data_IF_380561528998
#
_entry.id   IF_380561528998
#
_cell.length_a   1.000
_cell.length_b   1.000
_cell.length_c   1.000
_cell.angle_alpha   90.00
_cell.angle_beta   90.00
_cell.angle_gamma   90.00
#
_symmetry.space_group_name_H-M   'P 1'
#
loop_
_entity.id
_entity.type
_entity.pdbx_description
1 polymer ?
#
# COMPACT_ATOMS: atom_id res chain seq x y z
N UNK A 1 -4.76 13.56 5.08
CA UNK A 1 -5.01 13.74 6.41
C UNK A 1 -3.63 13.46 6.74
N UNK A 2 -2.86 12.68 6.55
CA UNK A 2 -1.24 12.73 7.32
C UNK A 2 -0.10 14.07 6.61
N UNK A 3 -0.37 13.99 5.45
CA UNK A 3 0.61 15.13 4.84
C UNK A 3 -0.07 16.86 5.55
N UNK A 4 -0.92 17.03 5.29
CA UNK A 4 -1.54 18.03 6.23
C UNK A 4 -1.40 17.74 8.02
N UNK A 5 -1.09 17.04 8.28
CA UNK A 5 -0.12 17.04 9.82
C UNK A 5 0.85 17.70 10.00
N UNK A 6 1.19 16.45 8.92
CA UNK A 6 3.10 16.63 8.89
C UNK A 6 3.30 18.20 8.44
N UNK A 7 2.51 19.27 7.69
CA UNK A 7 2.69 20.15 7.49
C UNK A 7 2.40 21.31 8.55
N UNK A 8 1.77 20.64 9.27
CA UNK A 8 1.07 21.78 10.70
C UNK A 8 2.41 21.31 11.91
N UNK A 9 2.72 20.19 11.97
CA UNK A 9 3.78 19.87 12.98
C UNK A 9 4.82 20.23 12.60
N UNK A 10 5.59 20.61 11.37
CA UNK A 10 6.80 21.39 10.80
C UNK A 10 6.55 22.64 11.29
N UNK A 11 5.11 23.64 11.00
CA UNK A 11 4.81 24.58 11.10
C UNK A 11 5.78 25.18 12.50
N UNK A 12 4.58 24.21 13.51
CA UNK A 12 4.94 24.34 14.51
C UNK A 12 6.07 23.97 15.49
N UNK A 13 7.44 23.63 15.23
CA UNK A 13 8.47 23.21 15.09
C UNK A 13 9.35 24.42 14.68
N UNK A 14 8.85 24.97 13.86
CA UNK A 14 9.88 26.13 12.91
C UNK A 14 9.35 27.34 13.94
N UNK A 15 8.38 27.86 14.30
CA UNK A 15 7.51 28.36 15.26
C UNK A 15 8.32 28.12 16.98
N UNK A 16 8.56 26.99 17.33
CA UNK A 16 9.50 27.04 18.38
C UNK A 16 10.86 27.17 18.30
N UNK A 17 11.30 26.85 17.15
CA UNK A 17 12.58 27.27 16.58
C UNK A 17 13.14 28.83 17.20
N UNK A 18 12.10 29.69 16.39
CA UNK A 18 12.49 30.90 16.45
C UNK A 18 12.01 31.51 17.81
N UNK A 19 11.02 31.34 18.35
CA UNK A 19 11.03 31.78 19.78
C UNK A 19 12.19 31.54 20.33
N UNK A 20 12.74 29.98 20.46
CA UNK A 20 13.85 29.54 21.34
C UNK A 20 15.45 30.61 21.07
N UNK A 21 15.21 30.94 19.40
CA UNK A 21 16.61 31.58 19.07
C UNK A 21 16.23 33.11 19.94
N UNK A 22 14.94 33.92 19.48
CA UNK A 22 15.13 35.15 19.93
C UNK A 22 15.22 35.10 21.97
N UNK A 23 14.81 33.74 22.43
CA UNK A 23 14.89 33.86 23.91
C UNK A 23 16.57 34.06 24.20
N UNK A 24 17.26 33.09 23.46
CA UNK A 24 18.87 32.90 23.71
C UNK A 24 19.19 34.19 23.38
N UNK A 25 18.53 35.06 22.41
CA UNK A 25 19.28 36.35 21.69
C UNK A 25 19.21 37.58 22.87
N UNK A 26 17.93 37.57 23.66
CA UNK A 26 17.87 38.55 24.72
C UNK A 26 18.33 37.65 26.14
N UNK A 27 18.62 36.61 26.12
CA UNK A 27 19.03 36.26 26.88
C UNK A 27 20.88 35.99 27.05
N UNK A 28 21.86 36.48 25.71
CA UNK A 28 22.90 36.75 25.50
C UNK A 28 23.04 38.25 25.11
N UNK A 29 22.36 39.23 25.01
CA UNK A 29 22.65 40.56 24.91
C UNK A 29 23.16 41.47 26.03
N UNK A 30 24.28 42.02 25.55
CA UNK A 30 25.37 42.32 26.75
C UNK A 30 24.35 43.64 27.20
N UNK A 31 24.49 43.38 28.98
CA UNK A 31 23.33 44.33 29.64
C UNK A 31 24.19 45.50 29.52
N UNK A 32 23.79 46.62 29.19
CA UNK A 32 23.95 47.85 28.74
C UNK A 32 24.51 48.14 30.81
N UNK A 33 25.49 48.50 30.73
CA UNK A 33 25.65 49.37 32.20
C UNK A 33 24.63 50.15 32.90
N UNK A 34 24.00 49.67 34.20
CA UNK A 34 23.04 50.44 34.76
C UNK A 34 22.77 51.73 34.52
N UNK A 35 22.28 52.44 33.39
CA UNK A 35 22.04 53.93 33.98
C UNK A 35 20.52 54.07 33.67
N UNK A 36 20.21 54.56 35.24
CA UNK A 36 18.82 54.65 35.05
C UNK A 36 17.50 53.38 35.00
N UNK A 37 17.27 53.01 36.01
CA UNK A 37 16.15 51.65 36.63
C UNK A 37 14.69 52.22 35.62
N UNK A 38 14.95 53.53 35.05
CA UNK A 38 13.19 54.08 34.36
C UNK A 38 12.99 54.17 32.84
N UNK A 39 14.42 53.30 32.00
CA UNK A 39 14.48 52.96 30.73
C UNK A 39 14.48 52.19 30.26
N UNK A 40 14.74 50.53 30.89
CA UNK A 40 14.69 49.26 30.53
C UNK A 40 13.26 48.96 29.59
N UNK A 41 13.62 48.88 28.16
CA UNK A 41 12.16 48.37 27.05
C UNK A 41 11.69 46.88 27.95
N UNK A 42 10.61 46.53 27.97
CA UNK A 42 9.93 46.02 28.54
C UNK A 42 10.30 44.69 28.18
N UNK A 43 11.16 43.26 29.06
CA UNK A 43 11.37 42.02 27.86
C UNK A 43 10.49 41.60 27.65
N UNK A 44 11.02 41.16 26.40
CA UNK A 44 9.52 40.51 25.47
C UNK A 44 8.72 39.16 26.13
N UNK A 45 9.49 38.62 26.87
CA UNK A 45 9.67 37.39 27.49
C UNK A 45 8.86 37.59 29.30
N UNK A 46 8.81 38.79 29.49
CA UNK A 46 8.52 39.15 30.78
C UNK A 46 9.96 39.11 31.78
N UNK A 47 9.53 39.31 33.30
CA UNK A 47 10.49 39.01 34.54
C UNK A 47 10.81 38.00 34.79
N UNK A 48 10.25 36.37 33.78
CA UNK A 48 10.99 34.98 34.49
C UNK A 48 12.23 34.90 33.89
N UNK A 49 12.55 33.78 34.64
CA UNK A 49 13.44 33.23 34.59
C UNK A 49 13.56 32.54 32.77
N UNK A 50 14.58 33.50 31.98
CA UNK A 50 14.63 32.98 30.49
C UNK A 50 15.00 31.46 30.55
N UNK A 51 15.29 30.81 31.30
CA UNK A 51 16.41 29.51 31.48
C UNK A 51 15.12 28.95 31.34
N UNK A 52 14.41 29.18 32.63
CA UNK A 52 12.97 27.88 32.28
C UNK A 52 11.87 28.31 30.94
N UNK A 53 12.06 29.36 30.37
CA UNK A 53 11.26 29.41 29.30
C UNK A 53 11.75 28.72 28.35
N UNK A 54 13.31 29.19 27.53
CA UNK A 54 14.11 28.48 27.14
C UNK A 54 13.96 26.45 26.75
N UNK A 55 13.60 26.56 28.50
CA UNK A 55 13.71 24.88 28.47
C UNK A 55 12.48 24.02 28.30
N UNK A 56 11.05 24.84 28.63
CA UNK A 56 9.91 24.92 28.36
C UNK A 56 9.91 24.52 26.74
N UNK A 57 10.50 25.54 25.73
CA UNK A 57 10.33 25.60 24.34
C UNK A 57 10.80 24.77 23.91
N UNK A 58 12.19 24.22 24.31
CA UNK A 58 13.15 23.18 23.64
C UNK A 58 12.78 21.94 24.24
N UNK A 59 11.69 21.66 25.12
CA UNK A 59 11.16 20.30 25.08
C UNK A 59 9.89 20.36 24.09
N UNK A 60 9.14 21.17 23.87
CA UNK A 60 7.60 21.16 22.92
C UNK A 60 8.11 21.23 21.47
N UNK A 61 9.63 21.81 21.35
CA UNK A 61 10.06 21.23 19.72
C UNK A 61 10.52 20.08 20.00
N UNK A 62 11.16 19.33 20.78
CA UNK A 62 11.52 17.90 20.56
C UNK A 62 10.47 17.03 20.82
N UNK A 63 9.35 17.52 21.48
CA UNK A 63 8.57 16.73 21.46
C UNK A 63 7.48 16.92 19.37
N UNK A 64 7.37 18.14 19.11
CA UNK A 64 6.92 18.16 17.73
C UNK A 64 7.70 17.21 17.01
N UNK A 65 8.81 17.49 16.69
CA UNK A 65 9.68 16.50 16.11
C UNK A 65 9.42 15.35 16.22
N UNK A 66 9.18 14.84 17.41
CA UNK A 66 9.35 13.07 17.38
C UNK A 66 7.86 12.82 16.91
N UNK A 67 6.46 13.27 17.57
CA UNK A 67 5.26 13.29 16.70
C UNK A 67 5.37 13.37 15.53
N UNK A 68 6.50 14.01 14.69
CA UNK A 68 6.09 14.76 13.46
C UNK A 68 7.08 12.55 12.75
N UNK A 69 8.03 12.49 13.12
CA UNK A 69 8.95 11.23 12.60
C UNK A 69 7.54 10.10 13.46
N UNK A 70 7.08 10.00 13.71
CA UNK A 70 6.11 8.94 14.77
C UNK A 70 5.20 9.16 13.34
N UNK A 71 4.68 10.13 13.02
CA UNK A 71 3.33 10.37 12.01
C UNK A 71 4.08 9.71 10.80
N UNK A 72 5.08 10.32 10.27
CA UNK A 72 5.92 9.82 9.27
C UNK A 72 6.18 8.36 8.95
N UNK A 73 6.69 7.76 10.26
CA UNK A 73 6.88 6.38 10.54
C UNK A 73 5.40 5.28 9.58
N UNK A 74 4.20 5.99 11.04
CA UNK A 74 2.94 4.95 10.67
C UNK A 74 2.26 5.07 9.29
N UNK A 75 2.95 6.58 8.95
CA UNK A 75 2.20 6.83 7.28
C UNK A 75 2.69 5.67 6.27
N UNK A 76 4.04 5.39 6.24
CA UNK A 76 4.94 4.90 5.29
C UNK A 76 4.61 3.13 5.77
N UNK A 77 4.42 2.64 6.97
CA UNK A 77 3.66 1.67 7.28
C UNK A 77 2.86 1.12 6.81
N UNK A 78 1.50 1.95 7.00
CA UNK A 78 0.46 1.89 6.02
C UNK A 78 0.50 2.00 4.56
N UNK A 79 1.47 2.35 4.25
CA UNK A 79 1.34 2.78 2.98
C UNK A 79 1.29 0.83 2.25
N UNK A 80 3.31 0.72 2.94
CA UNK A 80 3.58 -0.55 2.04
C UNK A 80 2.19 -1.52 2.46
N UNK A 81 1.55 -1.54 3.86
CA UNK A 81 0.44 -2.32 3.95
C UNK A 81 -0.51 -2.83 3.07
N UNK A 82 -0.77 -1.86 2.56
CA UNK A 82 -1.65 -1.67 1.37
C UNK A 82 -0.88 -1.83 0.30
N UNK A 83 0.11 -1.61 0.14
CA UNK A 83 0.42 -2.11 -1.45
C UNK A 83 0.76 -3.95 -1.62
N UNK A 84 0.92 -4.38 0.04
CA UNK A 84 0.97 -5.52 -0.31
C UNK A 84 -0.09 -6.18 -0.41
N UNK A 85 -1.50 -6.09 0.64
CA UNK A 85 -2.60 -6.03 -0.05
C UNK A 85 -3.29 -6.08 -1.28
N UNK A 86 -2.91 -4.98 -1.87
CA UNK A 86 -2.94 -4.95 -3.34
C UNK A 86 -2.55 -6.23 -4.00
N UNK A 87 -1.06 -6.12 -3.73
CA UNK A 87 -0.60 -7.21 -4.86
C UNK A 87 -1.06 -8.34 -4.47
N UNK A 88 -1.41 -8.92 -3.06
CA UNK A 88 -2.28 -10.27 -2.86
C UNK A 88 -3.33 -10.13 -3.46
N UNK A 89 -4.06 -9.11 -3.51
CA UNK A 89 -5.67 -9.45 -4.22
C UNK A 89 -5.36 -9.30 -5.75
N UNK A 90 -4.46 -8.91 -5.99
CA UNK A 90 -3.91 -9.35 -7.94
C UNK A 90 -3.97 -10.44 -8.19
N UNK A 91 -3.13 -11.30 -6.97
CA UNK A 91 -2.30 -13.02 -7.09
C UNK A 91 -3.64 -13.78 -6.76
N UNK A 92 -4.47 -13.51 -5.65
CA UNK A 92 -5.52 -13.91 -5.52
C UNK A 92 -6.50 -13.64 -7.05
N UNK A 93 -6.81 -12.81 -7.44
CA UNK A 93 -7.79 -12.82 -8.43
C UNK A 93 -7.70 -14.08 -9.55
N UNK A 94 -5.93 -13.47 -9.95
CA UNK A 94 -5.13 -14.44 -11.05
C UNK A 94 -5.11 -15.71 -10.90
N UNK A 95 -4.85 -16.18 -9.49
CA UNK A 95 -5.38 -17.71 -8.99
C UNK A 95 -6.59 -17.91 -9.58
N UNK A 96 -7.50 -17.29 -8.53
CA UNK A 96 -9.08 -17.91 -8.66
C UNK A 96 -9.48 -18.18 -10.25
N UNK A 97 -9.14 -16.74 -10.77
CA UNK A 97 -9.50 -16.70 -12.35
C UNK A 97 -8.79 -18.07 -12.84
N UNK A 98 -7.49 -18.66 -12.47
CA UNK A 98 -6.93 -19.82 -12.85
C UNK A 98 -7.40 -21.35 -12.82
N UNK A 99 -8.27 -21.51 -11.45
CA UNK A 99 -8.93 -22.52 -11.10
C UNK A 99 -9.84 -22.11 -11.84
N UNK A 100 -10.69 -21.31 -12.05
CA UNK A 100 -12.05 -21.28 -12.63
C UNK A 100 -11.85 -21.81 -14.40
N UNK A 101 -11.23 -21.32 -14.90
CA UNK A 101 -10.95 -21.83 -16.69
C UNK A 101 -10.08 -23.77 -16.46
N UNK A 102 -9.55 -23.60 -15.31
CA UNK A 102 -9.08 -25.24 -15.47
C UNK A 102 -10.37 -26.30 -14.75
N UNK A 103 -11.11 -25.85 -13.99
CA UNK A 103 -12.32 -26.72 -13.75
C UNK A 103 -13.53 -26.86 -15.36
N UNK A 104 -13.37 -25.72 -15.95
CA UNK A 104 -14.50 -26.00 -17.56
C UNK A 104 -13.51 -26.49 -17.91
N UNK A 105 -11.81 -26.41 -18.62
CA UNK A 105 -11.42 -27.35 -19.62
C UNK A 105 -11.48 -28.59 -19.01
N UNK A 106 -11.27 -29.08 -17.71
CA UNK A 106 -11.60 -30.26 -17.09
C UNK A 106 -13.11 -31.14 -17.23
N UNK A 107 -13.74 -30.66 -17.16
CA UNK A 107 -14.96 -30.55 -17.22
C UNK A 107 -15.30 -31.10 -18.58
N UNK A 108 -14.73 -30.32 -19.94
CA UNK A 108 -14.65 -30.75 -21.35
C UNK A 108 -13.42 -31.90 -21.58
N UNK A 109 -12.45 -32.06 -20.97
CA UNK A 109 -11.78 -33.42 -21.21
C UNK A 109 -12.26 -34.82 -20.71
N UNK A 110 -13.55 -34.75 -19.29
CA UNK A 110 -14.13 -35.58 -18.91
C UNK A 110 -15.30 -35.88 -20.14
N UNK A 111 -16.31 -35.03 -20.19
CA UNK A 111 -16.70 -34.87 -21.19
C UNK A 111 -16.42 -35.86 -22.58
N UNK A 112 -15.44 -35.44 -22.95
CA UNK A 112 -14.73 -35.96 -24.38
C UNK A 112 -14.58 -37.38 -23.90
N UNK A 113 -13.92 -37.82 -22.92
CA UNK A 113 -13.34 -39.16 -22.18
C UNK A 113 -14.82 -39.94 -22.38
N UNK A 114 -15.61 -39.53 -21.88
CA UNK A 114 -16.65 -40.59 -21.92
C UNK A 114 -16.84 -40.75 -23.38
N UNK A 115 -17.80 -40.13 -24.15
CA UNK A 115 -18.22 -40.04 -25.27
C UNK A 115 -17.09 -40.53 -25.96
N UNK A 116 -15.64 -40.42 -25.95
CA UNK A 116 -14.14 -41.13 -27.03
C UNK A 116 -14.14 -42.08 -26.35
N UNK A 117 -14.26 -42.44 -25.46
CA UNK A 117 -13.84 -43.69 -24.87
C UNK A 117 -12.74 -43.63 -24.41
N UNK A 118 -11.45 -42.40 -24.13
CA UNK A 118 -10.33 -42.39 -23.85
C UNK A 118 -9.64 -43.21 -22.79
N UNK A 119 -8.64 -43.79 -23.01
CA UNK A 119 -8.28 -44.15 -21.52
C UNK A 119 -7.76 -43.64 -20.47
N UNK A 120 -7.66 -44.21 -19.42
CA UNK A 120 -6.95 -43.15 -18.69
C UNK A 120 -5.65 -42.41 -19.02
N UNK A 121 -5.07 -43.02 -19.22
CA UNK A 121 -3.31 -42.53 -19.44
C UNK A 121 -3.54 -41.06 -20.50
N UNK A 122 -4.62 -41.29 -21.62
CA UNK A 122 -4.82 -40.27 -22.62
C UNK A 122 -5.54 -39.10 -21.57
N UNK A 123 -6.48 -39.33 -20.92
CA UNK A 123 -7.31 -38.17 -19.77
C UNK A 123 -6.36 -37.63 -19.15
N UNK A 124 -5.06 -38.53 -17.99
CA UNK A 124 -4.04 -37.75 -17.48
C UNK A 124 -2.95 -37.18 -17.89
N UNK A 125 -2.39 -37.45 -19.53
CA UNK A 125 -1.85 -36.49 -20.07
C UNK A 125 -2.57 -35.24 -20.56
N UNK A 126 -3.77 -35.41 -20.47
CA UNK A 126 -4.12 -34.10 -21.74
C UNK A 126 -4.74 -32.93 -20.07
N UNK A 127 -4.86 -33.93 -19.10
CA UNK A 127 -4.70 -32.79 -17.56
C UNK A 127 -3.35 -32.35 -16.99
N UNK A 128 -2.32 -33.07 -17.47
CA UNK A 128 -1.11 -32.83 -17.39
C UNK A 128 -0.51 -31.57 -18.47
N UNK A 129 -1.01 -31.24 -19.78
CA UNK A 129 -0.74 -30.51 -20.40
C UNK A 129 -1.77 -29.44 -20.45
N UNK A 130 -2.61 -29.62 -19.63
CA UNK A 130 -3.96 -28.32 -18.93
C UNK A 130 -2.70 -27.71 -18.28
N UNK A 131 -2.46 -28.27 -16.95
CA UNK A 131 -1.77 -27.90 -16.15
C UNK A 131 0.19 -26.84 -16.63
N UNK A 132 0.70 -27.56 -17.42
CA UNK A 132 1.39 -26.55 -18.15
C UNK A 132 1.05 -25.48 -18.53
N UNK A 133 -0.04 -25.73 -19.43
CA UNK A 133 -0.78 -24.48 -20.08
C UNK A 133 -1.29 -23.28 -19.15
N UNK A 134 -1.25 -23.90 -18.00
CA UNK A 134 -2.32 -22.60 -16.76
C UNK A 134 -0.79 -21.55 -16.42
N UNK A 135 0.06 -22.39 -16.07
CA UNK A 135 1.77 -22.99 -15.53
C UNK A 135 2.26 -21.33 -16.59
N UNK A 136 2.60 -21.90 -17.41
CA UNK A 136 3.36 -20.69 -18.85
C UNK A 136 2.34 -19.30 -18.40
N UNK A 137 1.29 -19.09 -17.79
CA UNK A 137 1.29 -17.83 -17.67
C UNK A 137 0.72 -16.53 -18.81
N UNK A 138 0.94 -17.20 -19.64
CA UNK A 138 0.68 -16.37 -21.22
C UNK A 138 -0.86 -16.56 -21.53
N UNK A 139 -1.19 -17.12 -21.36
CA UNK A 139 -3.15 -17.57 -21.63
C UNK A 139 -3.95 -16.86 -21.03
N UNK A 140 -3.57 -16.28 -19.62
CA UNK A 140 -4.66 -15.47 -18.53
C UNK A 140 -5.18 -14.13 -18.84
N UNK A 141 -4.60 -13.63 -20.18
CA UNK A 141 -4.86 -11.99 -20.02
C UNK A 141 -6.73 -11.63 -19.85
N UNK A 142 -6.41 -10.41 -20.65
CA UNK A 142 -7.67 -10.17 -19.78
C UNK A 142 -9.46 -10.78 -20.77
N UNK A 143 -8.74 -11.73 -21.72
CA UNK A 143 -9.98 -12.04 -22.18
C UNK A 143 -11.17 -12.61 -21.66
N UNK A 144 -11.80 -12.77 -22.48
CA UNK A 144 -13.45 -13.56 -21.56
C UNK A 144 -13.14 -15.04 -21.25
N UNK A 145 -13.69 -15.13 -20.47
CA UNK A 145 -13.54 -16.55 -19.96
C UNK A 145 -13.78 -18.34 -20.77
N UNK A 146 -14.71 -18.00 -21.40
CA UNK A 146 -15.18 -18.56 -22.47
C UNK A 146 -14.30 -18.21 -23.62
N UNK A 147 -13.93 -17.24 -24.44
CA UNK A 147 -13.05 -17.11 -24.88
C UNK A 147 -11.39 -18.40 -24.64
N UNK A 148 -11.19 -17.89 -23.28
CA UNK A 148 -10.09 -18.43 -22.74
C UNK A 148 -9.79 -20.28 -22.81
N UNK A 149 -11.48 -20.60 -22.72
CA UNK A 149 -11.69 -22.18 -21.88
C UNK A 149 -11.60 -22.89 -23.80
N UNK A 150 -12.25 -21.49 -24.75
CA UNK A 150 -12.31 -22.41 -26.37
C UNK A 150 -10.83 -22.34 -26.62
N UNK A 151 -9.83 -21.63 -26.59
CA UNK A 151 -8.72 -21.31 -26.89
C UNK A 151 -7.51 -22.50 -26.25
N UNK A 152 -7.77 -23.04 -25.19
CA UNK A 152 -7.30 -23.94 -24.60
C UNK A 152 -7.34 -25.35 -24.55
N UNK A 153 -9.21 -25.38 -24.83
CA UNK A 153 -9.71 -27.07 -25.68
C UNK A 153 -9.27 -26.97 -26.86
N UNK A 154 -9.36 -25.80 -27.68
CA UNK A 154 -9.00 -26.17 -29.11
C UNK A 154 -6.91 -26.80 -29.11
N UNK A 155 -6.07 -26.00 -27.99
CA UNK A 155 -5.14 -26.34 -28.47
C UNK A 155 -4.82 -27.79 -27.69
N UNK A 156 -5.17 -27.97 -26.72
CA UNK A 156 -5.18 -29.35 -26.55
C UNK A 156 -6.01 -30.83 -27.13
N UNK A 157 -6.92 -30.05 -28.29
CA UNK A 157 -7.52 -31.01 -28.99
C UNK A 157 -8.90 -31.45 -28.80
N UNK A 158 -8.94 -30.59 -27.82
CA UNK A 158 -10.77 -30.88 -26.95
C UNK A 158 -11.24 -30.28 -27.73
N UNK A 159 -12.92 -30.58 -27.71
CA UNK A 159 -14.06 -30.13 -28.39
C UNK A 159 -14.98 -29.77 -27.13
N UNK A 160 -15.12 -28.37 -26.56
CA UNK A 160 -16.01 -28.65 -25.38
C UNK A 160 -17.53 -28.11 -25.81
N UNK A 161 -18.66 -29.27 -24.50
CA UNK A 161 -19.33 -28.66 -25.24
C UNK A 161 -20.22 -27.96 -24.80
N UNK A 162 -20.68 -26.95 -25.19
CA UNK A 162 -20.94 -25.71 -25.14
C UNK A 162 -22.81 -25.75 -23.86
N UNK A 163 -23.02 -26.57 -24.16
CA UNK A 163 -24.46 -26.97 -23.64
C UNK A 163 -24.12 -27.27 -22.29
N UNK A 164 -23.20 -27.60 -21.59
CA UNK A 164 -22.78 -27.97 -19.93
C UNK A 164 -22.95 -26.79 -19.32
N UNK A 165 -22.45 -25.57 -20.08
CA UNK A 165 -22.43 -24.05 -19.75
C UNK A 165 -23.35 -23.13 -20.27
N UNK A 166 -24.72 -23.36 -20.70
CA UNK A 166 -25.25 -22.46 -20.97
C UNK A 166 -26.25 -21.01 -20.51
N UNK A 167 -25.88 -21.84 -18.78
CA UNK A 167 -26.63 -21.18 -17.96
C UNK A 167 -25.51 -19.88 -16.93
N UNK A 168 -23.88 -20.01 -17.79
CA UNK A 168 -23.18 -19.31 -17.26
C UNK A 168 -23.25 -17.69 -18.33
N UNK A 169 -22.62 -16.89 -17.24
CA UNK A 169 -22.77 -15.05 -18.20
C UNK A 169 -21.77 -14.96 -18.88
N UNK A 170 -20.86 -16.29 -19.80
CA UNK A 170 -19.66 -15.89 -20.07
C UNK A 170 -20.13 -16.84 -21.62
N UNK A 171 -21.05 -17.81 -21.53
CA UNK A 171 -21.45 -18.35 -22.40
C UNK A 171 -22.25 -18.23 -23.65
#
# INVERSE_FOLDING_TARGET
RTARQLAMLQELAEIGMQMARAVRDEALAPGEPASDEASKPPSRFGTGDLGLVYSRIARAVRQTVALETRVADDSQKASVVRERRRIAAVHWAAHERRNEIRGYVTEAIEAQAVERRLADHEVERLLDDLDDRLEAGDVLGEAPVGELVARICADLGVIPDWSLWEDHPWA
#
